data_IF_175431023700
#
_entry.id   IF_175431023700
#
_cell.length_a   1.000
_cell.length_b   1.000
_cell.length_c   1.000
_cell.angle_alpha   90.00
_cell.angle_beta   90.00
_cell.angle_gamma   90.00
#
_symmetry.space_group_name_H-M   'P 1'
#
loop_
_entity.id
_entity.type
_entity.pdbx_description
1 polymer ?
#
# COMPACT_ATOMS: atom_id res chain seq x y z
N UNK A 1 16.25 -31.90 -15.88
CA UNK A 1 15.27 -31.94 -14.94
C UNK A 1 13.98 -31.17 -15.15
N UNK A 2 13.10 -31.85 -14.54
CA UNK A 2 11.45 -30.97 -15.33
C UNK A 2 11.53 -29.79 -14.60
N UNK A 3 11.13 -28.13 -15.11
CA UNK A 3 10.68 -26.93 -14.41
C UNK A 3 9.45 -27.47 -13.53
N UNK A 4 9.87 -26.59 -12.32
CA UNK A 4 8.61 -26.58 -11.44
C UNK A 4 9.00 -24.94 -10.86
N UNK A 5 7.21 -25.10 -10.83
CA UNK A 5 6.85 -23.84 -10.71
C UNK A 5 6.19 -24.03 -9.12
N UNK A 6 7.11 -23.44 -7.99
CA UNK A 6 6.41 -22.89 -6.66
C UNK A 6 5.56 -21.13 -6.51
N UNK A 7 4.24 -21.57 -6.55
CA UNK A 7 3.22 -20.68 -6.46
C UNK A 7 1.93 -21.66 -6.27
N UNK A 8 1.03 -20.57 -5.55
CA UNK A 8 -0.67 -21.26 -5.90
C UNK A 8 -1.40 -21.11 -6.67
N UNK A 9 -2.07 -22.02 -7.18
CA UNK A 9 -2.65 -22.45 -8.69
C UNK A 9 -3.42 -21.29 -9.18
N UNK A 10 -4.01 -20.42 -8.15
CA UNK A 10 -4.77 -19.02 -8.38
C UNK A 10 -3.59 -17.63 -8.96
N UNK A 11 -2.71 -18.07 -8.85
CA UNK A 11 -2.09 -16.94 -8.52
C UNK A 11 -1.42 -16.38 -10.17
N UNK A 12 -2.10 -15.40 -10.41
CA UNK A 12 -2.09 -14.27 -11.64
C UNK A 12 -0.13 -14.21 -12.07
N UNK A 13 1.05 -14.18 -11.27
CA UNK A 13 1.98 -13.94 -11.74
C UNK A 13 2.98 -15.42 -12.25
N UNK A 14 2.43 -16.71 -11.49
CA UNK A 14 2.38 -18.08 -12.53
C UNK A 14 2.05 -17.81 -13.88
N UNK A 15 0.57 -17.86 -14.12
CA UNK A 15 -0.03 -17.70 -15.01
C UNK A 15 0.92 -16.86 -16.50
N UNK A 16 1.86 -15.97 -16.14
CA UNK A 16 2.69 -15.54 -17.22
C UNK A 16 3.49 -16.02 -18.03
N UNK A 17 4.07 -17.36 -17.04
CA UNK A 17 5.31 -18.16 -17.22
C UNK A 17 4.55 -19.77 -17.73
N UNK A 18 3.09 -19.97 -17.34
CA UNK A 18 2.61 -21.11 -18.09
C UNK A 18 1.52 -20.92 -18.73
N UNK A 19 1.10 -19.72 -19.60
CA UNK A 19 0.65 -19.11 -20.66
C UNK A 19 2.11 -18.95 -21.69
N UNK A 20 3.11 -18.68 -21.57
CA UNK A 20 4.33 -18.31 -22.34
C UNK A 20 4.59 -19.99 -22.56
N UNK A 21 4.68 -20.81 -21.23
CA UNK A 21 5.35 -22.27 -22.05
C UNK A 21 4.35 -22.94 -22.69
N UNK A 22 2.98 -22.66 -23.04
CA UNK A 22 2.23 -23.06 -23.43
C UNK A 22 2.05 -22.97 -25.05
N UNK A 23 2.49 -21.54 -25.29
CA UNK A 23 3.11 -21.02 -26.82
C UNK A 23 4.59 -21.39 -27.03
N UNK A 24 5.17 -21.91 -26.30
CA UNK A 24 6.72 -22.63 -26.77
C UNK A 24 6.97 -24.07 -26.42
N UNK A 25 5.71 -24.84 -25.90
CA UNK A 25 5.89 -26.15 -26.08
C UNK A 25 6.39 -26.79 -24.56
N UNK A 26 6.84 -26.06 -24.10
CA UNK A 26 7.86 -26.13 -22.39
C UNK A 26 6.53 -26.54 -21.56
N UNK A 27 6.95 -28.10 -20.79
CA UNK A 27 6.12 -28.61 -19.61
C UNK A 27 6.88 -27.80 -18.56
N UNK A 28 5.86 -27.22 -17.64
CA UNK A 28 6.39 -26.19 -16.63
C UNK A 28 5.50 -27.18 -15.05
N UNK A 29 5.80 -27.87 -14.46
CA UNK A 29 5.24 -28.93 -13.70
C UNK A 29 4.93 -28.01 -12.13
N UNK A 30 3.78 -28.51 -11.57
CA UNK A 30 3.46 -27.75 -10.44
C UNK A 30 4.14 -27.78 -8.93
N UNK A 31 4.67 -27.49 -8.08
CA UNK A 31 5.45 -28.24 -7.17
C UNK A 31 4.76 -28.79 -6.08
N UNK A 32 4.48 -30.18 -5.50
CA UNK A 32 3.72 -30.57 -4.63
C UNK A 32 3.48 -30.42 -3.87
N UNK A 33 2.15 -30.23 -3.00
CA UNK A 33 2.11 -29.49 -2.09
C UNK A 33 2.57 -28.31 -1.53
N UNK A 34 2.92 -27.66 -2.36
CA UNK A 34 2.92 -26.09 -2.15
C UNK A 34 1.58 -25.49 -1.63
N UNK A 35 1.82 -24.71 -0.11
CA UNK A 35 1.08 -23.87 0.75
C UNK A 35 1.28 -22.52 0.94
N UNK A 36 0.56 -21.94 0.56
CA UNK A 36 1.21 -20.00 0.94
C UNK A 36 1.39 -19.62 1.87
N UNK A 37 1.68 -18.93 2.45
CA UNK A 37 2.37 -18.78 4.01
C UNK A 37 3.09 -19.80 4.91
N UNK A 38 3.11 -20.64 4.30
CA UNK A 38 3.84 -21.82 5.39
C UNK A 38 4.87 -22.47 4.29
N UNK A 39 4.94 -23.03 2.94
CA UNK A 39 5.63 -23.38 2.21
C UNK A 39 7.13 -22.56 1.74
N UNK A 40 6.33 -21.12 1.38
CA UNK A 40 7.47 -19.85 1.50
C UNK A 40 7.89 -19.40 2.36
N UNK A 41 8.06 -19.58 3.43
CA UNK A 41 8.75 -19.60 4.60
C UNK A 41 9.77 -20.48 5.09
N UNK A 42 9.78 -21.56 4.58
CA UNK A 42 10.88 -22.17 4.99
C UNK A 42 12.18 -22.39 4.66
N UNK A 43 13.36 -22.21 5.05
CA UNK A 43 14.61 -21.98 5.08
C UNK A 43 15.19 -22.68 3.42
N UNK A 44 14.41 -23.58 3.33
CA UNK A 44 14.54 -24.61 1.73
C UNK A 44 14.12 -23.43 0.71
N UNK A 45 13.22 -22.98 1.32
CA UNK A 45 12.51 -21.81 -0.09
C UNK A 45 13.03 -20.54 -0.14
N UNK A 46 13.49 -19.67 1.15
CA UNK A 46 13.86 -18.74 1.38
C UNK A 46 15.58 -18.94 0.92
N UNK A 47 16.53 -20.29 0.76
CA UNK A 47 17.66 -20.15 -0.49
C UNK A 47 17.27 -19.83 -1.70
N UNK A 48 15.38 -20.22 -2.07
CA UNK A 48 15.58 -20.17 -3.59
C UNK A 48 14.64 -18.86 -4.03
N UNK A 49 14.24 -17.95 -2.92
CA UNK A 49 13.52 -16.65 -2.90
C UNK A 49 14.28 -15.72 -1.34
N UNK A 50 15.19 -14.87 -1.16
CA UNK A 50 15.30 -13.99 -0.26
C UNK A 50 14.61 -13.71 0.37
N UNK A 51 13.39 -13.18 -0.45
CA UNK A 51 12.46 -12.13 0.05
C UNK A 51 10.90 -13.46 0.25
N UNK A 52 10.93 -14.60 0.14
CA UNK A 52 9.68 -15.36 0.16
C UNK A 52 8.64 -15.64 -0.34
N UNK A 53 8.84 -14.48 -1.70
CA UNK A 53 7.58 -14.03 -2.68
C UNK A 53 7.68 -15.24 -3.98
N UNK A 54 6.58 -15.27 -4.33
CA UNK A 54 6.25 -16.26 -5.09
C UNK A 54 5.37 -15.36 -6.37
N UNK A 55 5.49 -15.69 -7.86
CA UNK A 55 6.41 -16.90 -8.32
C UNK A 55 7.87 -17.20 -7.74
N UNK A 56 8.12 -19.04 -7.64
CA UNK A 56 9.38 -19.29 -7.85
C UNK A 56 9.77 -20.37 -9.26
N UNK A 57 10.53 -20.12 -9.71
CA UNK A 57 10.76 -21.41 -10.79
C UNK A 57 12.02 -22.42 -10.36
N UNK A 58 11.93 -23.43 -10.35
CA UNK A 58 13.05 -24.15 -10.19
C UNK A 58 13.48 -24.95 -11.57
N UNK A 59 14.98 -25.09 -11.89
CA UNK A 59 15.13 -25.55 -13.14
C UNK A 59 16.66 -26.13 -12.56
N UNK A 60 17.36 -27.23 -13.53
CA UNK A 60 18.22 -27.99 -13.56
C UNK A 60 19.58 -26.86 -12.68
N UNK A 61 19.50 -25.78 -13.37
CA UNK A 61 20.67 -24.99 -13.34
C UNK A 61 20.58 -23.91 -12.24
N UNK A 62 19.72 -24.09 -10.90
CA UNK A 62 19.19 -23.22 -10.24
C UNK A 62 17.64 -22.55 -10.07
N UNK A 63 17.39 -21.89 -9.10
CA UNK A 63 15.85 -21.26 -9.18
C UNK A 63 15.82 -20.17 -9.68
N UNK A 64 14.67 -19.72 -10.23
CA UNK A 64 15.01 -18.28 -10.99
C UNK A 64 13.74 -17.33 -10.35
N UNK A 65 13.66 -16.07 -9.71
CA UNK A 65 11.88 -15.53 -9.41
C UNK A 65 12.23 -14.33 -9.93
N UNK A 66 10.66 -13.26 -9.20
CA UNK A 66 10.44 -12.28 -10.19
C UNK A 66 9.81 -12.97 -11.30
N UNK A 67 8.59 -12.89 -11.23
CA UNK A 67 7.39 -13.49 -12.58
C UNK A 67 7.90 -13.10 -14.00
N UNK A 68 8.21 -12.09 -14.27
CA UNK A 68 8.66 -11.52 -15.32
C UNK A 68 10.23 -11.95 -16.14
N UNK A 69 11.04 -12.04 -14.67
CA UNK A 69 12.05 -12.70 -15.42
C UNK A 69 12.18 -14.34 -15.35
N UNK A 70 11.26 -14.80 -14.47
CA UNK A 70 10.66 -16.60 -14.82
C UNK A 70 9.84 -16.52 -16.24
N UNK A 71 9.25 -15.66 -16.54
CA UNK A 71 8.38 -15.90 -18.45
C UNK A 71 9.45 -15.33 -19.13
N UNK A 72 10.26 -14.58 -19.26
CA UNK A 72 11.77 -14.27 -20.36
C UNK A 72 12.36 -15.56 -20.41
N UNK A 73 12.86 -16.41 -18.70
CA UNK A 73 13.65 -17.37 -18.82
C UNK A 73 13.35 -18.74 -19.50
N UNK A 74 11.54 -18.98 -19.64
CA UNK A 74 11.03 -19.88 -20.47
C UNK A 74 11.09 -19.78 -21.79
N UNK A 75 10.83 -18.25 -22.09
CA UNK A 75 11.37 -17.82 -23.17
C UNK A 75 12.55 -18.14 -24.01
N UNK A 76 14.20 -17.73 -23.65
CA UNK A 76 14.97 -17.74 -23.81
C UNK A 76 15.57 -19.13 -23.80
N UNK A 77 14.50 -20.25 -22.86
CA UNK A 77 15.20 -21.55 -22.74
C UNK A 77 14.32 -22.48 -24.79
N UNK A 78 13.57 -22.01 -24.58
CA UNK A 78 12.97 -22.22 -26.16
C UNK A 78 14.56 -21.90 -27.30
N UNK A 79 14.36 -20.25 -27.43
CA UNK A 79 15.41 -19.39 -27.99
C UNK A 79 16.60 -20.37 -28.08
N UNK A 80 17.02 -20.77 -27.48
CA UNK A 80 18.46 -21.37 -26.63
C UNK A 80 18.32 -22.86 -27.28
N UNK A 81 17.49 -23.38 -27.30
CA UNK A 81 17.16 -24.85 -27.81
C UNK A 81 16.89 -24.66 -29.36
N UNK A 82 16.00 -23.83 -29.68
CA UNK A 82 15.91 -23.32 -31.16
C UNK A 82 16.99 -23.60 -32.09
N UNK A 83 18.00 -22.74 -31.69
CA UNK A 83 19.14 -22.11 -31.70
C UNK A 83 20.11 -23.22 -32.08
N UNK A 84 20.39 -24.02 -31.01
CA UNK A 84 21.15 -25.34 -30.93
C UNK A 84 20.84 -26.65 -31.69
N UNK A 85 19.47 -26.47 -31.77
CA UNK A 85 18.63 -27.72 -32.73
C UNK A 85 18.61 -27.12 -33.96
N UNK A 86 18.85 -25.80 -34.66
CA UNK A 86 19.04 -25.33 -35.69
C UNK A 86 17.22 -25.81 -36.35
N UNK A 87 16.19 -25.47 -35.65
CA UNK A 87 15.04 -25.52 -35.33
C UNK A 87 14.46 -24.35 -36.14
N UNK A 88 13.72 -24.44 -37.47
CA UNK A 88 12.77 -22.90 -37.78
C UNK A 88 11.75 -22.87 -37.16
N UNK A 89 11.36 -22.01 -35.74
CA UNK A 89 9.90 -22.04 -35.35
C UNK A 89 9.40 -20.55 -35.77
N UNK A 90 8.07 -20.59 -35.69
CA UNK A 90 7.51 -18.85 -35.82
C UNK A 90 7.20 -18.12 -34.98
N UNK A 91 7.94 -18.61 -33.96
CA UNK A 91 7.58 -17.73 -32.48
C UNK A 91 8.41 -16.27 -32.39
N UNK A 92 7.45 -15.56 -32.34
CA UNK A 92 7.68 -14.17 -32.74
C UNK A 92 7.66 -12.95 -31.13
N UNK A 93 8.00 -14.03 -30.24
CA UNK A 93 7.19 -13.75 -28.63
C UNK A 93 8.51 -12.37 -27.97
N UNK A 94 9.53 -12.40 -28.66
CA UNK A 94 10.55 -11.69 -28.22
C UNK A 94 10.38 -10.18 -29.31
N UNK A 95 9.51 -10.27 -30.25
CA UNK A 95 9.86 -9.60 -31.55
C UNK A 95 10.95 -10.20 -32.19
N UNK A 96 10.85 -9.39 -33.43
CA UNK A 96 12.16 -9.70 -34.51
C UNK A 96 13.09 -8.82 -34.82
N UNK A 97 12.95 -7.59 -34.25
CA UNK A 97 14.30 -6.66 -34.16
C UNK A 97 14.68 -5.73 -32.63
N UNK A 98 16.21 -5.18 -32.67
CA UNK A 98 15.91 -4.85 -31.34
C UNK A 98 15.02 -3.29 -30.84
N UNK A 99 14.59 -2.95 -31.83
CA UNK A 99 13.03 -1.99 -31.84
C UNK A 99 12.13 -2.73 -31.29
N UNK A 100 11.64 -3.66 -32.02
CA UNK A 100 10.39 -4.70 -31.32
C UNK A 100 10.71 -4.97 -29.98
N UNK A 101 11.74 -5.67 -29.68
CA UNK A 101 12.49 -6.20 -28.16
C UNK A 101 12.09 -4.95 -27.12
N UNK A 102 12.78 -3.86 -27.99
CA UNK A 102 12.78 -2.47 -26.74
C UNK A 102 11.19 -2.29 -26.35
N UNK A 103 10.21 -2.30 -27.25
CA UNK A 103 9.11 -2.19 -27.03
C UNK A 103 8.02 -2.96 -26.60
N UNK A 104 8.89 -4.38 -26.69
CA UNK A 104 7.72 -5.68 -25.79
C UNK A 104 8.14 -5.09 -23.99
N UNK A 105 9.64 -5.17 -23.83
CA UNK A 105 10.27 -4.38 -22.39
C UNK A 105 9.30 -3.38 -22.03
N UNK A 106 9.18 -2.23 -22.87
CA UNK A 106 8.40 -1.27 -22.15
C UNK A 106 7.28 -1.38 -22.13
N UNK A 107 6.42 -2.34 -22.36
CA UNK A 107 5.01 -2.47 -22.19
C UNK A 107 5.33 -3.44 -21.09
N UNK A 108 6.01 -4.47 -21.04
CA UNK A 108 6.18 -4.94 -19.34
C UNK A 108 6.27 -4.18 -18.31
N UNK A 109 7.16 -3.44 -18.52
CA UNK A 109 7.63 -2.39 -17.51
C UNK A 109 6.32 -1.48 -17.25
N UNK A 110 5.91 -0.68 -17.95
CA UNK A 110 4.31 -0.03 -17.90
C UNK A 110 3.41 -1.04 -17.42
N UNK A 111 2.84 -2.24 -18.15
CA UNK A 111 1.92 -2.61 -16.92
C UNK A 111 2.75 -3.01 -15.59
N UNK A 112 3.82 -3.26 -15.88
CA UNK A 112 3.86 -3.46 -13.99
C UNK A 112 3.80 -3.01 -12.94
N UNK A 113 4.19 -1.48 -13.69
CA UNK A 113 4.39 0.01 -12.88
C UNK A 113 3.18 0.62 -12.76
N UNK A 114 2.47 0.81 -13.93
CA UNK A 114 1.66 1.77 -14.50
C UNK A 114 0.20 0.67 -13.87
N UNK A 115 0.03 -0.18 -14.41
CA UNK A 115 -1.09 -1.15 -13.99
C UNK A 115 -1.39 -2.19 -12.78
N UNK A 116 -0.26 -2.89 -12.67
CA UNK A 116 -0.56 -4.09 -12.06
C UNK A 116 -0.57 -3.25 -10.21
N UNK A 117 0.37 -2.57 -10.30
CA UNK A 117 0.71 -1.49 -9.15
C UNK A 117 -0.44 -1.01 -8.17
N UNK A 118 -1.62 0.23 -9.52
CA UNK A 118 -2.50 0.37 -9.48
C UNK A 118 -3.68 -0.76 -8.49
N UNK A 119 -3.78 -1.45 -9.58
CA UNK A 119 -4.83 -2.78 -9.38
C UNK A 119 -4.31 -3.55 -7.99
N UNK A 120 -3.21 -3.90 -7.28
CA UNK A 120 -2.70 -4.62 -6.03
C UNK A 120 -3.10 -3.11 -5.51
N UNK A 121 -2.95 -1.76 -5.46
CA UNK A 121 -2.98 -1.00 -4.30
C UNK A 121 -4.64 -0.91 -3.85
N UNK A 122 -5.68 -0.72 -5.50
CA UNK A 122 -6.38 -1.17 -5.20
C UNK A 122 -7.33 -2.19 -4.29
N UNK A 123 -6.83 -3.39 -4.50
CA UNK A 123 -7.31 -4.66 -4.51
C UNK A 123 -6.81 -5.44 -2.94
N UNK A 124 -5.68 -5.18 -2.90
CA UNK A 124 -5.39 -5.42 -0.98
C UNK A 124 -5.58 -5.30 -0.14
N UNK A 125 -6.82 -3.76 0.33
CA UNK A 125 -7.38 -3.25 1.50
C UNK A 125 -8.62 -4.29 1.24
N UNK A 126 -9.02 -4.38 0.01
CA UNK A 126 -10.87 -5.10 -0.13
C UNK A 126 -10.42 -6.63 0.22
N UNK A 127 -9.47 -7.00 0.15
CA UNK A 127 -9.31 -8.28 0.85
C UNK A 127 -8.39 -8.40 2.02
N UNK A 128 -8.42 -7.18 2.45
CA UNK A 128 -7.60 -7.32 4.40
C UNK A 128 -5.86 -7.88 4.33
N UNK A 129 -5.30 -7.76 3.19
CA UNK A 129 -4.05 -7.59 3.22
C UNK A 129 -3.37 -6.57 3.30
N UNK A 130 -4.12 -5.32 3.05
CA UNK A 130 -3.33 -4.13 3.70
C UNK A 130 -4.43 -3.02 4.22
N UNK A 131 -3.82 -2.24 4.57
CA UNK A 131 -5.03 -0.73 5.45
C UNK A 131 -5.86 -0.05 4.36
N UNK A 132 -7.19 -0.15 4.39
CA UNK A 132 -7.62 1.19 3.73
C UNK A 132 -7.43 2.75 3.88
N UNK A 133 -6.76 3.26 2.67
CA UNK A 133 -7.13 4.74 3.00
C UNK A 133 -7.13 5.01 1.74
N UNK A 134 -8.71 6.05 2.12
CA UNK A 134 -9.22 6.01 1.55
C UNK A 134 -8.75 7.47 0.04
N UNK A 135 -7.50 8.51 0.06
CA UNK A 135 -6.83 9.24 -0.61
C UNK A 135 -6.05 7.50 -1.38
N UNK A 136 -5.50 7.30 -0.25
CA UNK A 136 -4.37 6.00 -1.44
C UNK A 136 -5.09 5.21 -2.57
N UNK A 137 -6.40 4.79 -2.24
CA UNK A 137 -7.29 4.35 -3.20
C UNK A 137 -7.99 5.04 -4.42
N UNK A 138 -7.98 5.90 -3.95
CA UNK A 138 -8.68 7.29 -4.84
C UNK A 138 -7.07 7.83 -6.09
N UNK A 139 -6.21 7.74 -5.58
CA UNK A 139 -4.89 8.05 -6.25
C UNK A 139 -4.51 6.66 -6.62
N UNK A 140 -4.77 5.48 -6.64
CA UNK A 140 -4.60 4.30 -7.58
C UNK A 140 -5.63 3.75 -8.56
N UNK A 141 -6.62 4.42 -8.29
CA UNK A 141 -7.55 4.44 -9.05
C UNK A 141 -7.31 5.90 -10.55
N UNK A 142 -7.15 6.71 -9.84
CA UNK A 142 -6.91 7.87 -11.12
C UNK A 142 -5.68 7.39 -11.90
N UNK A 143 -4.75 6.70 -11.29
CA UNK A 143 -3.41 6.62 -11.64
C UNK A 143 -3.51 5.36 -12.65
N UNK A 144 -4.17 3.91 -12.25
CA UNK A 144 -4.73 3.12 -13.17
C UNK A 144 -5.33 3.78 -14.32
N UNK A 145 -6.51 4.47 -13.78
CA UNK A 145 -7.05 4.94 -15.20
C UNK A 145 -6.79 6.04 -16.29
N UNK A 146 -5.76 6.59 -15.81
CA UNK A 146 -4.13 7.12 -16.90
C UNK A 146 -3.83 6.20 -17.73
N UNK A 147 -3.16 4.97 -16.54
CA UNK A 147 -2.61 3.71 -17.69
C UNK A 147 -3.75 3.38 -18.42
N UNK A 148 -4.82 2.83 -17.89
CA UNK A 148 -5.48 2.50 -19.10
C UNK A 148 -6.11 3.07 -20.04
N UNK A 149 -6.38 4.62 -20.01
CA UNK A 149 -6.44 5.56 -20.74
C UNK A 149 -4.85 5.43 -21.99
N UNK A 150 -4.02 5.77 -21.95
CA UNK A 150 -2.64 5.77 -22.62
C UNK A 150 -2.55 4.18 -23.58
N UNK A 151 -3.02 3.11 -22.99
CA UNK A 151 -3.11 1.72 -23.52
C UNK A 151 -4.18 1.73 -24.19
N UNK A 152 -5.45 2.19 -23.80
CA UNK A 152 -6.82 2.16 -24.64
C UNK A 152 -6.37 3.39 -26.18
N UNK A 153 -5.59 4.49 -25.99
CA UNK A 153 -5.65 5.19 -27.14
C UNK A 153 -4.51 4.28 -28.43
N UNK A 154 -3.14 3.31 -27.86
CA UNK A 154 -2.38 2.66 -28.43
C UNK A 154 -3.11 1.46 -29.18
N UNK A 155 -3.92 1.16 -28.36
CA UNK A 155 -4.90 0.17 -29.02
C UNK A 155 -5.93 0.47 -29.39
N UNK A 156 -5.91 1.86 -30.25
CA UNK A 156 -7.24 1.82 -31.07
C UNK A 156 -6.84 1.59 -32.24
N UNK A 157 -5.78 1.35 -32.60
CA UNK A 157 -5.03 1.09 -33.82
C UNK A 157 -4.61 -0.32 -34.31
N UNK A 158 -3.92 -0.72 -33.09
CA UNK A 158 -3.53 -1.81 -32.24
C UNK A 158 -4.20 -3.53 -32.16
N UNK A 159 -4.45 -4.30 -32.85
CA UNK A 159 -4.23 -5.84 -32.07
C UNK A 159 -3.60 -6.17 -30.90
N UNK A 160 -2.31 -6.17 -31.21
CA UNK A 160 -1.94 -6.71 -30.13
C UNK A 160 -0.42 -5.29 -29.58
N UNK A 161 -0.23 -5.46 -28.65
CA UNK A 161 0.66 -4.59 -27.95
C UNK A 161 2.01 -3.93 -28.75
N UNK A 162 2.88 -5.00 -29.59
CA UNK A 162 4.03 -4.93 -30.41
C UNK A 162 3.60 -5.83 -31.80
N UNK A 163 3.99 -5.00 -32.38
CA UNK A 163 3.63 -5.45 -33.96
C UNK A 163 2.62 -6.75 -34.52
N UNK A 164 2.30 -7.44 -35.17
CA UNK A 164 0.84 -8.21 -35.62
C UNK A 164 0.33 -9.37 -35.11
N UNK A 165 1.58 -9.92 -34.10
CA UNK A 165 1.18 -11.17 -33.53
C UNK A 165 1.07 -10.93 -31.70
N UNK A 166 0.46 -12.16 -31.09
CA UNK A 166 0.81 -12.20 -29.55
C UNK A 166 2.72 -12.10 -29.34
N UNK A 167 2.71 -11.34 -28.23
CA UNK A 167 4.30 -11.13 -27.69
C UNK A 167 3.88 -11.55 -26.34
N UNK A 168 5.40 -11.44 -25.54
CA UNK A 168 5.48 -11.45 -23.87
C UNK A 168 4.90 -10.10 -23.45
N UNK A 169 4.83 -9.41 -23.86
CA UNK A 169 4.57 -8.24 -23.92
C UNK A 169 3.02 -8.45 -23.17
N UNK A 170 2.11 -8.84 -24.03
CA UNK A 170 0.61 -9.05 -24.27
C UNK A 170 0.31 -10.46 -23.34
N UNK A 171 1.20 -11.38 -23.23
CA UNK A 171 0.82 -12.20 -21.73
C UNK A 171 0.83 -11.63 -20.68
N UNK A 172 1.92 -10.85 -20.40
CA UNK A 172 2.31 -9.90 -19.05
C UNK A 172 1.05 -9.02 -18.68
N UNK A 173 0.83 -8.65 -20.13
CA UNK A 173 -0.10 -7.19 -19.59
C UNK A 173 -1.51 -7.62 -19.36
N UNK A 174 -1.64 -8.87 -19.96
CA UNK A 174 -3.02 -9.58 -19.55
C UNK A 174 -3.50 -9.80 -18.49
N UNK A 175 -2.06 -10.49 -18.08
CA UNK A 175 -2.07 -11.50 -16.90
C UNK A 175 -2.13 -10.63 -15.48
N UNK A 176 -1.45 -8.60 -15.77
CA UNK A 176 -1.74 -8.01 -15.03
C UNK A 176 -2.72 -7.21 -14.84
N UNK A 177 -4.01 -7.24 -15.85
CA UNK A 177 -5.40 -7.19 -15.99
C UNK A 177 -6.38 -7.94 -15.09
N UNK A 178 -5.81 -8.92 -15.67
CA UNK A 178 -6.52 -10.19 -14.74
C UNK A 178 -7.39 -9.89 -13.46
N UNK A 179 -6.60 -9.68 -12.60
CA UNK A 179 -7.47 -9.49 -11.38
C UNK A 179 -7.75 -8.31 -11.34
N UNK A 180 -7.65 -7.39 -12.34
CA UNK A 180 -8.57 -6.37 -12.71
C UNK A 180 -9.99 -6.83 -13.19
N UNK A 181 -10.03 -6.89 -14.03
CA UNK A 181 -11.69 -7.52 -14.87
C UNK A 181 -12.20 -8.53 -13.52
N UNK A 182 -11.28 -9.66 -12.93
CA UNK A 182 -11.82 -10.38 -12.25
C UNK A 182 -12.70 -9.59 -11.37
N UNK A 183 -12.03 -9.19 -10.29
CA UNK A 183 -12.13 -8.90 -9.16
C UNK A 183 -12.57 -7.54 -8.96
N UNK A 184 -12.10 -6.31 -9.55
CA UNK A 184 -12.22 -5.00 -9.35
C UNK A 184 -12.42 -3.92 -10.28
N UNK A 185 -12.71 -4.20 -11.55
CA UNK A 185 -12.87 -3.17 -12.78
C UNK A 185 -14.24 -3.81 -13.25
N UNK A 186 -15.20 -3.37 -12.88
CA UNK A 186 -16.93 -2.93 -13.33
C UNK A 186 -16.84 -2.89 -14.59
N UNK A 187 -18.17 -3.26 -15.72
CA UNK A 187 -18.41 -2.85 -16.56
C UNK A 187 -18.35 -1.74 -17.21
N UNK A 188 -19.12 -0.57 -16.00
CA UNK A 188 -19.18 0.49 -15.90
C UNK A 188 -18.02 1.80 -16.14
N UNK A 189 -16.98 0.74 -15.14
CA UNK A 189 -15.80 1.03 -15.22
C UNK A 189 -14.68 1.12 -16.59
N UNK A 190 -14.90 -0.50 -17.19
CA UNK A 190 -14.07 -0.71 -18.16
C UNK A 190 -14.47 0.11 -19.76
N UNK A 191 -15.99 0.48 -19.32
CA UNK A 191 -16.79 1.06 -20.83
C UNK A 191 -16.01 2.60 -21.42
N UNK A 192 -15.21 2.82 -19.90
CA UNK A 192 -14.12 4.18 -20.29
C UNK A 192 -12.99 3.60 -21.56
N UNK A 193 -12.67 2.49 -21.32
CA UNK A 193 -11.25 1.74 -22.17
C UNK A 193 -11.74 0.69 -23.35
N UNK A 194 -12.99 1.30 -24.55
CA UNK A 194 -13.34 0.08 -25.37
C UNK A 194 -12.30 -0.69 -25.72
N UNK A 195 -11.19 0.02 -26.44
CA UNK A 195 -10.16 -0.82 -26.54
C UNK A 195 -9.34 -1.54 -25.92
N UNK A 196 -9.15 -1.70 -24.96
CA UNK A 196 -7.97 -1.66 -23.63
C UNK A 196 -9.72 -3.69 -23.10
N UNK A 197 -10.66 -2.94 -23.13
CA UNK A 197 -11.92 -4.18 -22.99
C UNK A 197 -11.63 -4.81 -24.28
N UNK A 198 -11.75 -4.82 -25.54
CA UNK A 198 -11.81 -5.71 -27.08
C UNK A 198 -10.37 -6.47 -26.76
N UNK A 199 -8.93 -5.59 -26.29
CA UNK A 199 -7.72 -6.37 -25.80
C UNK A 199 -7.82 -7.39 -25.23
N UNK A 200 -8.23 -6.91 -23.78
CA UNK A 200 -8.50 -7.97 -22.74
C UNK A 200 -8.98 -9.43 -23.23
N UNK A 201 -10.49 -9.50 -23.98
CA UNK A 201 -11.13 -10.46 -24.26
C UNK A 201 -10.32 -11.30 -25.36
N UNK A 202 -9.92 -10.39 -26.44
CA UNK A 202 -9.22 -11.12 -27.81
C UNK A 202 -7.87 -12.43 -26.93
N UNK A 203 -7.29 -11.44 -26.09
CA UNK A 203 -6.09 -12.37 -25.04
C UNK A 203 -6.48 -13.17 -24.27
N UNK A 204 -7.83 -13.41 -23.22
CA UNK A 204 -8.17 -14.48 -22.49
C UNK A 204 -8.54 -15.59 -23.41
N UNK A 205 -9.43 -15.25 -24.31
CA UNK A 205 -10.09 -16.10 -25.25
C UNK A 205 -9.21 -16.81 -26.32
N UNK A 206 -7.81 -17.01 -26.16
CA UNK A 206 -6.63 -17.59 -27.12
C UNK A 206 -6.55 -18.75 -26.16
N UNK A 207 -7.07 -19.69 -27.13
CA UNK A 207 -6.51 -21.14 -27.03
C UNK A 207 -5.53 -21.22 -25.61
N UNK A 208 -3.60 -20.81 -25.90
CA UNK A 208 -3.10 -20.91 -24.69
C UNK A 208 -3.30 -20.29 -23.77
N UNK A 209 -4.28 -18.81 -23.26
CA UNK A 209 -4.65 -18.80 -22.72
C UNK A 209 -5.76 -19.23 -21.67
N UNK A 210 -6.89 -19.57 -22.38
CA UNK A 210 -8.17 -20.00 -21.82
C UNK A 210 -7.66 -21.91 -21.35
N UNK A 211 -6.76 -22.64 -21.69
CA UNK A 211 -6.27 -23.45 -21.41
C UNK A 211 -5.40 -23.67 -19.55
N UNK A 212 -4.92 -22.00 -19.06
CA UNK A 212 -4.23 -21.67 -18.25
C UNK A 212 -5.34 -20.75 -17.23
N UNK A 213 -5.96 -19.90 -17.81
CA UNK A 213 -6.92 -18.81 -16.96
C UNK A 213 -7.76 -19.57 -16.54
N UNK A 214 -8.54 -20.57 -17.98
CA UNK A 214 -10.16 -21.00 -17.74
C UNK A 214 -10.98 -19.88 -17.94
N UNK A 215 -12.79 -20.49 -17.46
CA UNK A 215 -13.17 -19.76 -17.79
C UNK A 215 -13.45 -18.26 -17.23
N UNK A 216 -13.03 -17.12 -17.89
CA UNK A 216 -13.33 -15.66 -17.20
C UNK A 216 -14.86 -15.03 -17.03
N UNK A 217 -15.22 -14.64 -15.83
CA UNK A 217 -16.38 -13.60 -15.50
C UNK A 217 -16.01 -12.48 -15.32
N UNK A 218 -16.26 -11.25 -15.68
CA UNK A 218 -15.95 -10.35 -15.34
C UNK A 218 -16.55 -9.80 -13.80
N UNK A 219 -16.32 -8.77 -12.83
CA UNK A 219 -16.91 -8.89 -11.76
C UNK A 219 -18.07 -7.54 -12.59
N UNK A 220 -18.91 -8.10 -11.70
CA UNK A 220 -20.47 -7.24 -11.27
C UNK A 220 -20.08 -5.78 -10.43
N UNK A 221 -19.61 -5.78 -9.53
CA UNK A 221 -19.14 -4.91 -8.39
C UNK A 221 -17.65 -5.08 -7.99
N UNK A 222 -17.70 -4.08 -7.27
CA UNK A 222 -16.38 -3.74 -6.55
C UNK A 222 -16.33 -4.28 -5.46
N UNK A 223 -15.51 -5.42 -4.76
CA UNK A 223 -15.99 -6.03 -3.39
C UNK A 223 -15.64 -4.79 -2.50
N UNK A 224 -16.82 -5.38 -1.31
CA UNK A 224 -16.81 -4.31 -0.18
C UNK A 224 -15.50 -4.45 0.63
N UNK A 225 -15.22 -2.98 1.21
CA UNK A 225 -14.03 -3.26 2.12
C UNK A 225 -14.97 -4.44 3.53
N UNK A 226 -13.43 -4.91 4.02
CA UNK A 226 -14.19 -6.06 5.16
C UNK A 226 -14.26 -5.59 6.17
N UNK A 227 -15.55 -5.17 6.58
CA UNK A 227 -16.35 -5.06 7.53
C UNK A 227 -15.42 -6.00 8.85
N UNK A 228 -15.03 -5.14 9.52
CA UNK A 228 -14.20 -5.65 11.10
C UNK A 228 -14.24 -7.47 11.33
N UNK A 229 -15.27 -8.06 11.10
CA UNK A 229 -15.19 -9.77 10.96
C UNK A 229 -13.67 -9.93 10.58
N UNK A 230 -13.11 -10.98 12.16
CA UNK A 230 -11.84 -11.14 11.78
C UNK A 230 -11.40 -11.90 11.06
N UNK A 231 -10.42 -11.71 10.34
CA UNK A 231 -9.51 -12.34 9.40
C UNK A 231 -9.62 -14.12 9.96
N UNK A 232 -9.90 -14.64 9.29
CA UNK A 232 -9.98 -16.48 9.99
C UNK A 232 -8.46 -16.52 9.88
N UNK A 233 -8.03 -16.55 11.56
CA UNK A 233 -6.87 -16.91 11.84
C UNK A 233 -6.52 -18.37 11.42
N UNK A 234 -5.17 -18.99 10.54
CA UNK A 234 -5.06 -20.38 10.39
C UNK A 234 -5.03 -20.73 11.83
N UNK A 235 -5.94 -22.79 12.25
CA UNK A 235 -5.73 -23.41 12.97
C UNK A 235 -4.05 -23.60 13.18
N UNK A 236 -3.76 -23.25 14.00
CA UNK A 236 -2.66 -23.93 14.70
C UNK A 236 -2.82 -25.11 15.09
N UNK A 237 -2.66 -26.17 14.29
CA UNK A 237 -2.43 -27.80 15.14
C UNK A 237 -1.62 -27.78 16.65
N UNK A 238 -2.00 -27.56 17.69
CA UNK A 238 -1.57 -27.96 18.67
C UNK A 238 -1.41 -29.54 18.63
N UNK A 239 -0.18 -29.93 18.97
CA UNK A 239 0.16 -31.20 19.71
C UNK A 239 -0.51 -31.80 20.42
N UNK A 240 -0.59 -33.19 20.71
CA UNK A 240 -1.36 -34.14 21.67
C UNK A 240 -0.17 -34.05 22.86
N UNK A 241 -1.05 -34.00 24.00
CA UNK A 241 -0.35 -34.47 25.18
C UNK A 241 -1.66 -34.87 26.07
N UNK A 242 -1.99 -36.18 26.28
CA UNK A 242 -2.91 -37.35 27.00
C UNK A 242 -2.73 -37.13 28.61
N UNK A 243 -3.77 -37.46 29.11
CA UNK A 243 -3.92 -36.30 30.48
C UNK A 243 -3.54 -37.43 31.83
N UNK A 244 -3.10 -36.49 32.60
CA UNK A 244 -3.00 -37.05 34.38
C UNK A 244 -4.44 -35.99 35.13
N UNK A 245 -5.59 -37.09 36.11
CA UNK A 245 -6.33 -36.45 36.83
C UNK A 245 -5.95 -35.91 37.85
N UNK A 246 -6.76 -35.21 38.72
CA UNK A 246 -7.50 -35.28 39.78
C UNK A 246 -8.10 -34.17 40.27
N UNK A 247 -9.52 -34.23 40.29
CA UNK A 247 -10.55 -34.39 41.64
C UNK A 247 -10.63 -32.71 42.16
N UNK A 248 -11.49 -32.57 41.81
CA UNK A 248 -13.19 -32.12 42.67
C UNK A 248 -13.58 -31.76 43.76
N UNK A 249 -14.13 -29.92 43.71
CA UNK A 249 -15.31 -30.07 44.54
C UNK A 249 -16.62 -29.44 44.17
N UNK A 250 -18.10 -29.55 44.37
CA UNK A 250 -18.82 -28.92 43.83
C UNK A 250 -19.96 -28.25 45.16
N UNK A 251 -19.85 -26.68 44.89
CA UNK A 251 -21.14 -26.60 44.65
C UNK A 251 -22.13 -26.50 45.96
N UNK A 252 -23.42 -25.88 46.67
CA UNK A 252 -24.18 -25.69 45.74
C UNK A 252 -25.30 -24.50 45.26
N UNK A 253 -25.99 -23.95 44.60
CA UNK A 253 -26.67 -23.31 44.16
C UNK A 253 -28.14 -22.37 44.64
N UNK A 254 -28.50 -20.90 44.15
CA UNK A 254 -30.15 -21.15 44.13
C UNK A 254 -30.26 -19.85 43.28
N UNK A 255 -31.23 -19.64 42.90
CA UNK A 255 -31.83 -18.73 41.38
C UNK A 255 -31.87 -17.53 41.84
N UNK A 256 -32.10 -16.43 40.84
CA UNK A 256 -33.38 -16.03 40.58
C UNK A 256 -33.09 -14.70 39.41
N UNK A 257 -34.37 -14.82 37.98
CA UNK A 257 -34.30 -13.56 37.16
C UNK A 257 -33.58 -12.06 36.89
N UNK A 258 -33.17 -11.37 36.23
CA UNK A 258 -33.29 -10.80 35.94
C UNK A 258 -32.54 -9.96 34.63
N UNK A 259 -33.48 -9.52 33.12
CA UNK A 259 -32.54 -9.26 32.09
C UNK A 259 -31.74 -8.32 32.39
N UNK A 260 -30.53 -7.95 31.78
CA UNK A 260 -30.07 -6.58 31.14
C UNK A 260 -28.47 -7.52 30.05
N UNK A 261 -28.45 -6.38 29.06
CA UNK A 261 -27.79 -6.14 28.29
C UNK A 261 -26.20 -6.38 28.74
N UNK A 262 -25.59 -7.45 28.24
CA UNK A 262 -24.02 -7.58 28.57
C UNK A 262 -22.79 -6.55 27.34
N UNK A 263 -22.78 -6.02 27.59
CA UNK A 263 -21.85 -4.91 26.74
C UNK A 263 -20.31 -6.02 26.18
N UNK A 264 -20.04 -5.82 25.08
CA UNK A 264 -18.96 -6.40 24.22
C UNK A 264 -17.42 -5.78 25.00
N UNK A 265 -16.39 -6.96 25.33
CA UNK A 265 -15.10 -6.89 26.11
C UNK A 265 -14.38 -6.23 24.80
N UNK A 266 -13.88 -5.69 25.51
CA UNK A 266 -12.41 -4.68 24.47
C UNK A 266 -11.39 -5.42 24.25
N UNK A 267 -11.22 -5.15 22.35
CA UNK A 267 -9.70 -4.94 21.65
C UNK A 267 -8.96 -4.95 22.45
N UNK A 268 -7.64 -5.12 22.46
CA UNK A 268 -6.40 -4.84 23.04
C UNK A 268 -6.53 -2.95 22.88
N UNK A 269 -6.54 -2.45 23.05
CA UNK A 269 -6.82 -1.13 23.18
C UNK A 269 -5.02 -0.07 23.06
N UNK A 270 -5.23 0.84 21.72
CA UNK A 270 -3.80 1.33 21.91
C UNK A 270 -3.58 1.93 23.16
N UNK A 271 -2.16 2.05 24.14
CA UNK A 271 -1.79 2.57 25.18
C UNK A 271 -2.43 4.17 25.51
N UNK A 272 -2.72 4.94 24.52
CA UNK A 272 -3.35 6.04 24.56
C UNK A 272 -4.56 6.25 24.85
N UNK A 273 -5.38 5.03 24.13
CA UNK A 273 -7.14 4.98 24.48
C UNK A 273 -6.90 4.20 25.78
N UNK A 274 -6.12 4.09 26.57
CA UNK A 274 -6.18 3.48 28.14
C UNK A 274 -6.07 5.04 29.05
N UNK A 275 -5.56 6.20 28.44
CA UNK A 275 -5.47 7.24 29.65
C UNK A 275 -6.66 8.36 29.71
N UNK A 276 -6.72 8.50 30.87
CA UNK A 276 -7.90 8.91 31.52
C UNK A 276 -8.85 10.04 30.48
N UNK A 277 -10.08 9.91 30.48
CA UNK A 277 -10.69 10.85 29.21
C UNK A 277 -10.41 12.16 29.66
N UNK A 278 -9.68 12.78 28.40
CA UNK A 278 -9.60 14.09 28.12
C UNK A 278 -10.88 15.05 28.24
N UNK A 279 -11.01 15.98 29.06
CA UNK A 279 -11.68 17.19 28.50
C UNK A 279 -11.84 17.68 26.30
N UNK A 280 -10.14 17.87 26.27
CA UNK A 280 -10.13 18.04 24.87
C UNK A 280 -10.72 16.74 23.93
N UNK A 281 -11.81 17.29 23.28
CA UNK A 281 -12.07 16.45 21.69
C UNK A 281 -11.36 16.88 20.73
N UNK A 282 -10.20 16.15 20.47
CA UNK A 282 -9.10 16.41 18.99
C UNK A 282 -10.07 16.89 17.90
N UNK A 283 -11.24 15.88 17.81
CA UNK A 283 -11.48 15.69 16.49
C UNK A 283 -13.05 16.99 15.88
N UNK A 284 -13.30 18.06 17.52
CA UNK A 284 -13.92 19.11 17.42
C UNK A 284 -12.70 19.91 17.38
N UNK A 285 -11.52 20.11 17.56
CA UNK A 285 -10.46 21.23 17.56
C UNK A 285 -10.31 21.67 15.78
N UNK A 286 -10.11 20.02 15.43
CA UNK A 286 -9.98 19.77 13.83
C UNK A 286 -10.95 20.52 13.39
N UNK A 287 -12.56 20.11 13.62
CA UNK A 287 -13.25 20.44 13.14
C UNK A 287 -13.35 22.38 12.78
N UNK A 288 -13.16 22.75 14.73
CA UNK A 288 -13.14 24.13 14.51
C UNK A 288 -11.85 24.74 13.51
N UNK A 289 -10.71 23.97 13.89
CA UNK A 289 -9.88 24.87 13.24
C UNK A 289 -9.96 24.78 11.85
N UNK A 290 -10.50 23.93 11.11
CA UNK A 290 -10.90 24.09 9.60
C UNK A 290 -11.83 24.59 9.08
N UNK A 291 -12.94 24.72 9.78
CA UNK A 291 -14.49 25.88 9.59
C UNK A 291 -13.72 26.97 9.92
N UNK A 292 -12.83 27.88 10.70
CA UNK A 292 -12.45 29.06 10.93
C UNK A 292 -11.66 29.53 9.40
N UNK A 293 -12.33 30.49 8.99
CA UNK A 293 -11.70 30.88 7.48
C UNK A 293 -11.57 32.58 7.65
N UNK A 294 -11.79 33.47 8.67
CA UNK A 294 -12.12 34.54 9.27
C UNK A 294 -11.79 34.57 10.40
N UNK A 295 -11.72 35.78 11.04
CA UNK A 295 -11.43 35.80 12.63
C UNK A 295 -10.35 34.90 13.39
N UNK A 296 -9.49 34.46 13.00
CA UNK A 296 -8.53 32.94 13.01
C UNK A 296 -8.43 33.00 14.81
N UNK A 297 -8.10 34.58 15.71
CA UNK A 297 -7.68 34.63 16.66
C UNK A 297 -8.92 34.40 18.07
N UNK A 298 -10.17 34.92 17.62
CA UNK A 298 -11.24 35.05 18.21
C UNK A 298 -12.06 33.92 18.17
N UNK A 299 -12.11 33.21 17.01
CA UNK A 299 -12.92 31.70 16.71
C UNK A 299 -11.75 30.27 17.26
N UNK A 300 -10.94 30.46 16.35
CA UNK A 300 -9.72 29.13 16.36
C UNK A 300 -9.41 29.11 17.47
N UNK A 301 -8.36 30.29 18.03
CA UNK A 301 -7.19 30.23 18.89
C UNK A 301 -8.05 30.41 20.56
N UNK A 302 -8.95 31.26 20.16
CA UNK A 302 -10.35 31.15 21.85
C UNK A 302 -10.55 29.87 22.00
N UNK A 303 -11.72 29.26 20.81
CA UNK A 303 -11.09 28.06 21.22
C UNK A 303 -10.59 27.11 21.28
N UNK A 304 -9.47 26.78 21.07
CA UNK A 304 -8.37 26.12 20.82
C UNK A 304 -7.95 26.01 22.30
N UNK A 305 -7.46 27.03 23.02
CA UNK A 305 -7.53 27.13 24.67
C UNK A 305 -8.85 27.14 25.38
N UNK A 306 -9.61 27.14 25.00
CA UNK A 306 -11.04 27.08 25.84
C UNK A 306 -11.00 25.17 25.75
N UNK A 307 -10.92 24.67 24.98
CA UNK A 307 -10.66 23.04 24.70
C UNK A 307 -9.33 22.61 25.41
N UNK A 308 -8.55 23.09 25.50
CA UNK A 308 -7.35 22.67 25.70
C UNK A 308 -7.19 22.20 26.87
N UNK A 309 -6.55 20.82 27.26
CA UNK A 309 -6.83 20.14 28.54
C UNK A 309 -5.56 19.72 28.60
N UNK A 310 -4.03 20.46 29.91
CA UNK A 310 -3.09 19.93 30.08
C UNK A 310 -2.63 18.57 30.42
N UNK A 311 -3.94 18.04 30.90
CA UNK A 311 -3.70 16.86 31.53
C UNK A 311 -3.86 15.50 30.76
N UNK A 312 -4.87 16.06 29.19
CA UNK A 312 -4.75 15.17 28.28
C UNK A 312 -4.22 15.23 27.20
N UNK A 313 -3.41 16.13 26.96
CA UNK A 313 -2.65 16.66 26.01
C UNK A 313 -1.36 17.47 26.10
N UNK A 314 -0.12 17.33 25.40
CA UNK A 314 1.07 18.01 25.57
C UNK A 314 1.53 19.00 24.17
N UNK A 315 1.89 19.72 24.20
CA UNK A 315 2.18 20.98 23.30
C UNK A 315 3.90 20.93 23.09
N UNK A 316 4.32 20.58 22.15
CA UNK A 316 5.46 20.22 21.50
C UNK A 316 6.02 21.37 20.51
N UNK A 317 7.37 22.22 20.54
CA UNK A 317 7.45 22.82 19.37
C UNK A 317 8.60 21.81 19.01
N UNK A 318 8.69 21.72 17.52
CA UNK A 318 9.81 21.26 16.84
C UNK A 318 10.59 21.61 15.74
N UNK A 319 12.17 21.97 16.44
CA UNK A 319 12.94 22.76 15.31
C UNK A 319 13.83 21.66 14.95
N UNK A 320 14.10 21.72 13.16
CA UNK A 320 14.88 21.09 12.07
C UNK A 320 16.15 21.28 12.84
N UNK A 321 17.04 20.78 13.24
CA UNK A 321 18.78 20.60 12.99
C UNK A 321 19.49 20.80 12.45
N UNK A 322 19.32 20.94 10.88
CA UNK A 322 19.94 20.36 10.00
C UNK A 322 19.70 21.47 9.20
N UNK A 323 18.63 22.58 9.28
CA UNK A 323 18.41 24.29 8.50
C UNK A 323 19.31 24.38 7.03
N UNK A 324 20.70 24.16 7.43
CA UNK A 324 21.89 25.03 6.47
C UNK A 324 21.99 23.99 5.23
N UNK A 325 20.66 23.01 5.46
CA UNK A 325 20.96 21.89 4.16
C UNK A 325 20.03 22.33 3.56
N UNK A 326 19.26 23.30 3.69
CA UNK A 326 17.77 23.50 3.04
C UNK A 326 17.94 24.71 2.20
N UNK A 327 18.40 24.37 0.98
CA UNK A 327 19.01 25.36 0.22
C UNK A 327 18.02 25.59 -0.95
N UNK A 328 16.97 24.39 -1.02
CA UNK A 328 15.73 24.75 -2.50
C UNK A 328 14.26 24.45 -1.89
N UNK A 329 13.73 25.96 -1.79
CA UNK A 329 12.39 25.89 -1.58
C UNK A 329 11.38 24.32 -1.53
N UNK A 330 11.53 24.03 -2.90
CA UNK A 330 10.21 22.86 -3.53
C UNK A 330 11.13 21.74 -2.58
N UNK A 331 12.53 21.69 -2.50
CA UNK A 331 12.83 20.48 -1.84
C UNK A 331 12.51 20.20 -0.22
N UNK A 332 12.73 21.64 0.26
CA UNK A 332 12.19 21.84 1.48
C UNK A 332 10.64 21.38 1.77
N UNK A 333 9.74 21.91 0.74
CA UNK A 333 8.43 21.77 0.81
C UNK A 333 8.16 20.34 0.63
N UNK A 334 8.86 19.46 -0.22
CA UNK A 334 8.98 17.98 -0.36
C UNK A 334 9.22 17.32 0.82
N UNK A 335 10.30 17.65 1.89
CA UNK A 335 10.73 17.05 2.86
C UNK A 335 10.14 17.15 4.24
N UNK A 336 9.41 18.32 4.02
CA UNK A 336 8.17 18.33 4.94
C UNK A 336 7.02 17.57 4.78
N UNK A 337 6.73 17.75 3.48
CA UNK A 337 5.54 16.69 3.29
C UNK A 337 5.75 15.51 3.29
N UNK A 338 7.06 14.80 3.18
CA UNK A 338 7.59 13.47 3.34
C UNK A 338 7.28 12.75 4.97
N UNK A 339 7.50 14.32 5.71
CA UNK A 339 7.56 13.96 7.49
C UNK A 339 6.21 13.74 7.84
N UNK A 340 5.20 15.19 7.02
CA UNK A 340 3.74 14.67 7.70
C UNK A 340 3.21 13.22 7.23
N UNK A 341 3.64 12.71 5.78
CA UNK A 341 3.29 11.37 5.67
C UNK A 341 3.50 10.23 6.60
N UNK A 342 4.63 10.41 7.16
CA UNK A 342 5.13 9.32 8.05
C UNK A 342 4.33 9.30 9.24
N UNK A 343 3.67 10.94 9.52
CA UNK A 343 3.33 11.25 10.95
C UNK A 343 1.67 11.06 10.76
N UNK A 344 1.25 10.10 9.33
CA UNK A 344 0.09 9.38 9.49
C UNK A 344 -0.70 8.84 10.19
N UNK A 345 0.46 7.52 11.23
CA UNK A 345 0.39 6.68 12.15
C UNK A 345 -0.48 7.35 13.61
N UNK A 346 -0.33 8.83 13.83
CA UNK A 346 -0.42 9.13 15.06
C UNK A 346 -1.81 10.41 14.54
N UNK A 347 -2.49 9.97 13.59
CA UNK A 347 -3.80 11.21 12.80
C UNK A 347 -4.54 11.06 13.35
N UNK A 348 -5.20 10.18 14.54
CA UNK A 348 -5.84 10.50 15.66
C UNK A 348 -5.65 10.63 16.49
N UNK A 349 -4.14 10.84 17.32
CA UNK A 349 -3.90 11.06 18.38
C UNK A 349 -2.96 12.33 18.57
N UNK A 350 -2.88 13.37 17.06
CA UNK A 350 -2.26 14.24 16.94
C UNK A 350 -2.64 15.50 15.86
N UNK A 351 -2.56 16.61 16.47
CA UNK A 351 -2.19 17.51 15.56
C UNK A 351 -1.73 18.48 15.29
N UNK A 352 -0.76 18.88 13.95
CA UNK A 352 0.40 19.41 13.30
C UNK A 352 0.70 20.34 12.97
N UNK A 353 1.35 21.19 13.20
CA UNK A 353 1.93 22.43 11.94
C UNK A 353 2.98 22.62 11.78
N UNK A 354 3.31 22.71 10.68
CA UNK A 354 5.06 22.86 9.96
C UNK A 354 4.95 23.83 9.34
N UNK A 355 5.93 25.01 9.60
CA UNK A 355 6.03 26.32 8.79
C UNK A 355 7.81 26.09 8.25
N UNK A 356 7.85 26.61 7.20
CA UNK A 356 8.84 26.96 6.03
C UNK A 356 8.88 28.42 6.21
N UNK A 357 9.94 29.01 6.59
CA UNK A 357 10.75 30.29 7.08
C UNK A 357 11.77 30.78 5.98
N UNK A 358 11.83 32.02 6.04
CA UNK A 358 12.52 32.27 4.51
C UNK A 358 12.59 32.66 3.65
N UNK A 359 12.89 33.57 2.68
CA UNK A 359 12.89 34.41 1.40
C UNK A 359 14.06 33.85 0.87
N UNK A 360 15.19 33.54 1.04
CA UNK A 360 16.17 33.57 0.69
C UNK A 360 16.57 31.90 1.26
N UNK A 361 17.41 31.19 0.48
CA UNK A 361 18.37 29.93 1.69
C UNK A 361 19.20 30.13 2.34
N UNK A 362 19.09 29.67 3.41
CA UNK A 362 19.10 28.00 4.08
C UNK A 362 17.74 28.51 4.23
N UNK A 363 16.41 27.81 4.53
CA UNK A 363 14.99 27.93 4.58
C UNK A 363 15.07 27.04 5.89
N UNK A 364 14.14 27.65 6.65
CA UNK A 364 14.19 27.24 8.12
C UNK A 364 13.19 26.45 8.22
N UNK A 365 13.09 25.28 9.04
CA UNK A 365 11.99 24.53 9.54
C UNK A 365 11.52 24.40 10.72
N UNK A 366 10.28 24.56 11.32
CA UNK A 366 9.89 24.76 12.42
C UNK A 366 8.43 24.12 12.63
N UNK A 367 7.45 23.72 13.34
CA UNK A 367 6.76 23.05 13.86
C UNK A 367 6.52 22.87 15.29
N UNK A 368 4.58 22.96 15.60
CA UNK A 368 3.88 22.97 16.59
C UNK A 368 3.36 21.45 16.68
N UNK A 369 3.48 20.83 18.03
CA UNK A 369 2.60 19.31 17.52
C UNK A 369 1.85 19.55 18.65
N UNK A 370 0.35 19.08 18.54
CA UNK A 370 -0.16 18.50 20.07
C UNK A 370 -0.36 17.28 20.16
N UNK A 371 -0.03 16.36 20.97
CA UNK A 371 -0.15 15.00 21.24
C UNK A 371 -0.87 14.58 22.15
N UNK A 372 -1.78 13.52 22.54
CA UNK A 372 -2.70 13.10 23.36
C UNK A 372 -1.42 12.24 24.39
N UNK A 373 -1.84 12.70 25.41
CA UNK A 373 -1.00 12.23 26.86
C UNK A 373 0.22 13.29 26.97
N UNK A 374 0.90 13.03 28.23
CA UNK A 374 1.54 14.16 28.67
C UNK A 374 3.27 14.11 27.42
N UNK A 375 3.53 13.30 27.46
CA UNK A 375 5.02 12.79 26.55
C UNK A 375 4.60 12.22 25.02
N UNK A 376 5.36 12.37 24.14
CA UNK A 376 5.20 12.14 23.05
C UNK A 376 5.02 11.00 22.49
N UNK A 377 4.09 10.57 22.08
CA UNK A 377 4.04 8.74 21.77
C UNK A 377 5.25 8.10 21.15
N UNK A 378 5.05 7.19 22.18
CA UNK A 378 6.47 6.15 21.73
C UNK A 378 6.54 5.39 20.60
N UNK A 379 4.65 5.36 20.56
CA UNK A 379 4.79 4.46 18.83
C UNK A 379 5.27 5.21 17.78
N UNK A 380 5.49 6.52 18.04
CA UNK A 380 5.61 7.64 16.98
C UNK A 380 7.34 7.85 16.76
N UNK A 381 7.71 7.82 18.25
CA UNK A 381 9.31 7.58 18.18
C UNK A 381 9.82 6.61 16.83
N UNK A 382 9.36 5.44 17.40
CA UNK A 382 9.60 4.15 17.22
C UNK A 382 9.49 3.74 15.85
N UNK A 383 8.57 4.33 15.74
CA UNK A 383 8.04 3.99 13.12
C UNK A 383 8.41 5.28 12.83
N UNK A 384 8.74 6.84 13.50
CA UNK A 384 8.85 7.66 12.61
C UNK A 384 10.69 7.90 12.90
N UNK A 385 11.69 7.68 12.15
CA UNK A 385 12.70 7.72 12.26
C UNK A 385 13.42 9.50 11.87
N UNK A 386 12.26 10.28 11.54
CA UNK A 386 12.64 11.69 11.46
C UNK A 386 12.19 12.14 12.36
N UNK A 387 11.59 11.67 13.43
CA UNK A 387 11.42 12.67 14.77
C UNK A 387 13.06 12.96 15.30
N UNK A 388 14.07 12.04 15.23
CA UNK A 388 15.40 12.63 15.43
C UNK A 388 15.76 13.47 14.71
N UNK A 389 15.73 14.23 13.39
CA UNK A 389 16.04 14.82 12.83
C UNK A 389 15.82 16.42 13.36
N UNK A 390 14.66 16.26 14.46
CA UNK A 390 14.48 17.11 14.65
C UNK A 390 14.19 17.19 16.44
N UNK A 391 14.68 18.78 16.88
CA UNK A 391 15.10 19.31 18.41
C UNK A 391 13.25 19.28 19.00
N UNK A 392 12.68 18.63 19.50
CA UNK A 392 11.49 18.73 20.65
C UNK A 392 11.52 19.62 21.79
N UNK A 393 10.91 20.11 21.98
CA UNK A 393 10.78 21.40 22.92
C UNK A 393 9.45 21.31 23.95
N UNK A 394 9.05 20.36 25.16
CA UNK A 394 7.80 21.29 25.14
C UNK A 394 7.11 22.56 25.26
N UNK A 395 6.07 22.45 25.20
CA UNK A 395 5.88 24.09 25.18
C UNK A 395 5.21 24.39 26.87
N UNK A 396 5.81 25.52 27.33
CA UNK A 396 5.67 25.86 28.68
C UNK A 396 4.24 26.63 28.54
N UNK A 397 3.36 26.45 29.60
CA UNK A 397 1.93 26.48 29.58
C UNK A 397 1.92 27.98 30.48
N UNK A 398 3.23 28.15 31.49
CA UNK A 398 3.01 29.26 32.62
C UNK A 398 3.56 30.71 31.48
N UNK A 399 4.39 30.11 30.26
CA UNK A 399 5.21 31.48 29.59
C UNK A 399 4.22 31.70 28.66
N UNK A 400 3.60 33.35 28.80
CA UNK A 400 2.89 33.54 28.04
C UNK A 400 3.68 33.59 26.47
N UNK A 401 4.93 34.29 26.17
CA UNK A 401 5.54 34.23 25.26
C UNK A 401 5.90 32.91 24.30
N UNK A 402 5.46 32.02 25.26
CA UNK A 402 5.23 30.43 24.21
C UNK A 402 3.99 30.27 23.98
N UNK A 403 3.11 30.89 24.62
CA UNK A 403 1.31 30.74 24.53
C UNK A 403 1.17 31.56 23.08
N UNK A 404 1.56 32.67 22.97
CA UNK A 404 1.81 33.75 21.92
C UNK A 404 2.64 32.90 20.65
N UNK A 405 3.71 31.64 20.41
CA UNK A 405 4.75 31.74 19.49
C UNK A 405 3.67 30.25 19.40
N UNK A 406 3.05 29.61 20.09
CA UNK A 406 1.69 28.51 19.73
C UNK A 406 0.74 29.67 18.78
N UNK A 407 0.08 30.36 19.59
CA UNK A 407 -1.04 31.21 18.51
C UNK A 407 -0.58 31.79 16.93
N UNK A 408 0.39 32.11 16.98
CA UNK A 408 1.11 31.97 15.82
C UNK A 408 1.98 31.56 14.50
N UNK A 409 1.75 30.30 15.36
CA UNK A 409 2.11 28.83 14.40
C UNK A 409 0.62 28.43 14.07
N UNK A 410 -0.52 27.94 14.93
CA UNK A 410 -1.56 27.96 14.69
C UNK A 410 -2.04 28.84 13.51
N UNK A 411 -1.59 30.42 13.57
CA UNK A 411 -3.10 31.18 12.45
C UNK A 411 -2.25 31.36 11.62
N UNK A 412 -0.83 30.65 11.06
CA UNK A 412 0.07 31.10 9.92
C UNK A 412 0.32 32.53 10.26
N UNK A 413 0.68 32.94 11.17
CA UNK A 413 0.85 34.48 11.41
C UNK A 413 2.07 34.97 10.60
N UNK A 414 2.44 36.12 9.99
CA UNK A 414 3.23 36.48 8.69
C UNK A 414 3.70 37.98 9.29
N UNK A 415 4.81 38.17 9.60
CA UNK A 415 6.03 37.53 9.46
C UNK A 415 6.14 36.84 11.01
N UNK A 416 6.69 35.28 10.30
CA UNK A 416 6.30 34.85 12.05
C UNK A 416 8.03 34.87 12.44
N UNK A 417 8.22 35.10 13.93
CA UNK A 417 9.36 35.30 14.04
C UNK A 417 10.60 36.51 13.36
N UNK A 418 9.70 37.27 12.90
CA UNK A 418 10.21 38.34 12.13
C UNK A 418 11.07 38.04 10.67
N UNK A 419 11.00 36.95 10.08
CA UNK A 419 10.97 36.54 9.35
C UNK A 419 9.80 36.15 7.84
N UNK A 420 9.97 36.13 7.22
CA UNK A 420 9.00 35.67 5.93
C UNK A 420 8.69 34.36 5.75
N UNK A 421 7.29 34.44 5.98
CA UNK A 421 6.70 32.43 6.13
C UNK A 421 6.27 32.18 4.97
N UNK A 422 7.06 31.51 3.92
CA UNK A 422 7.15 30.64 2.47
C UNK A 422 5.93 29.85 2.52
N UNK A 423 5.99 28.68 3.41
CA UNK A 423 4.64 27.87 3.02
C UNK A 423 4.40 27.35 4.97
N UNK A 424 3.19 26.66 4.73
CA UNK A 424 2.82 26.21 6.40
C UNK A 424 1.99 24.98 5.84
N UNK A 425 2.53 23.87 6.91
CA UNK A 425 1.63 22.28 6.79
C UNK A 425 0.80 22.09 7.60
N UNK A 426 -0.24 21.53 7.02
CA UNK A 426 -1.38 21.28 8.41
C UNK A 426 -1.28 20.08 8.26
N UNK A 427 -1.26 19.19 9.71
CA UNK A 427 -1.20 17.83 9.92
C UNK A 427 -2.96 17.90 10.95
N UNK A 428 -4.15 16.91 10.60
CA UNK A 428 -4.70 17.29 10.80
C UNK A 428 -5.81 15.88 10.63
#
# INVERSE_FOLDING_TARGET
>A
MALVMHAAKTNKNAFKTLITAEYVGVEVKWAEKFEMGVSNKTPEFLKMNPIGKVPVLETPDGPVFESNAIARYVLILLYFVIIVARLKTDTSLLGSSPIEYGHIEQWIDFSSLEIDTNVLKWLMPRFGYANYVAPVEEAAIAGLKRALGALNTHLASHTFLVGHSVTLADIITTCNLYLGFKVMMTKTFTAEFPHVERYFWTMVNQPNFSKVIGELKQTEAVPPLPSSKKAAQPKETKPKAEPKKEEKKEAPKAETNGDEEEAPKPKPKNPLDLLPPSKMVLDDWKRLYSNTKTNFREVAIKGFWEMFDPEGYSLWFCDYKYNDENMVSFVTMNKVGGFLQRMDLARKYAFGKMLIIGNEPPFKVKGLWLFRGTEIPKFVMDECYDMELYEWTKVDLSDEAQKERVNQMIEDFEPFEGETLLDAKCFK
#
